data_IF_303935060684
#
_entry.id   IF_303935060684
#
_cell.length_a   1.000
_cell.length_b   1.000
_cell.length_c   1.000
_cell.angle_alpha   90.00
_cell.angle_beta   90.00
_cell.angle_gamma   90.00
#
_symmetry.space_group_name_H-M   'P 1'
#
loop_
_entity.id
_entity.type
_entity.pdbx_description
1 polymer ?
#
# COMPACT_ATOMS: atom_id res chain seq x y z
N UNK A 1 34.65 9.42 -9.59
CA UNK A 1 33.81 9.14 -10.89
C UNK A 1 33.81 8.36 -11.96
N UNK A 2 32.79 7.42 -11.92
CA UNK A 2 32.49 5.93 -12.59
C UNK A 2 32.62 6.64 -14.19
N UNK A 3 33.82 6.09 -14.69
CA UNK A 3 33.63 6.47 -16.30
C UNK A 3 32.60 5.65 -17.14
N UNK A 4 31.42 6.44 -18.15
CA UNK A 4 30.98 6.04 -18.66
C UNK A 4 30.85 5.16 -19.52
N UNK A 5 31.26 3.56 -19.74
CA UNK A 5 31.47 2.99 -20.76
C UNK A 5 30.42 2.57 -21.88
N UNK A 6 29.58 3.22 -21.74
CA UNK A 6 27.88 2.45 -22.73
C UNK A 6 27.88 1.45 -22.72
N UNK A 7 27.05 0.60 -23.48
CA UNK A 7 26.84 -0.55 -24.05
C UNK A 7 27.90 -1.44 -24.59
N UNK A 8 28.61 -2.00 -24.03
CA UNK A 8 29.78 -2.86 -24.86
C UNK A 8 29.05 -4.29 -25.73
N UNK A 9 28.00 -4.39 -25.59
CA UNK A 9 27.44 -5.89 -26.79
C UNK A 9 27.65 -6.45 -26.31
N UNK A 10 28.39 -7.02 -25.13
CA UNK A 10 28.97 -8.78 -24.88
C UNK A 10 28.18 -9.74 -24.53
N UNK A 11 27.63 -10.60 -25.49
CA UNK A 11 26.42 -11.66 -25.01
C UNK A 11 26.67 -12.40 -24.21
N UNK A 12 27.75 -12.12 -23.70
CA UNK A 12 28.36 -13.25 -22.01
C UNK A 12 27.58 -11.82 -21.17
N UNK A 13 27.68 -11.19 -21.07
CA UNK A 13 27.30 -10.24 -20.17
C UNK A 13 25.86 -9.70 -19.99
N UNK A 14 25.08 -9.82 -21.33
CA UNK A 14 23.75 -8.92 -21.21
C UNK A 14 22.79 -10.52 -21.61
N UNK A 15 23.44 -11.43 -22.24
CA UNK A 15 22.70 -12.64 -22.84
C UNK A 15 22.24 -13.84 -22.01
N UNK A 16 21.87 -14.01 -20.72
CA UNK A 16 21.62 -14.83 -19.29
C UNK A 16 20.41 -15.91 -19.61
N UNK A 17 21.29 -16.96 -20.78
CA UNK A 17 21.30 -17.73 -21.20
C UNK A 17 22.49 -18.92 -20.99
N UNK A 18 22.03 -19.99 -20.51
CA UNK A 18 23.52 -21.02 -20.40
C UNK A 18 23.84 -21.05 -21.67
N UNK A 19 25.34 -20.94 -21.76
CA UNK A 19 26.38 -21.33 -20.45
C UNK A 19 26.46 -19.90 -19.71
N UNK A 20 26.33 -18.98 -20.53
CA UNK A 20 26.71 -17.34 -19.93
C UNK A 20 26.15 -17.71 -17.95
N UNK A 21 24.79 -17.81 -18.13
CA UNK A 21 24.66 -17.84 -16.73
C UNK A 21 25.12 -18.68 -15.66
N UNK A 22 26.56 -19.65 -16.04
CA UNK A 22 26.86 -20.09 -15.17
C UNK A 22 27.94 -19.44 -14.80
N UNK A 23 28.61 -18.96 -15.69
CA UNK A 23 29.55 -17.92 -14.98
C UNK A 23 29.38 -16.18 -14.49
N UNK A 24 28.06 -15.83 -14.99
CA UNK A 24 27.62 -14.59 -14.23
C UNK A 24 27.37 -15.47 -13.03
N UNK A 25 27.14 -16.85 -12.66
CA UNK A 25 26.70 -17.14 -11.30
C UNK A 25 28.08 -17.27 -10.14
N UNK A 26 28.94 -17.45 -10.68
CA UNK A 26 30.10 -17.55 -10.01
C UNK A 26 30.66 -16.02 -9.78
N UNK A 27 30.44 -15.18 -11.25
CA UNK A 27 30.60 -13.49 -10.74
C UNK A 27 29.80 -13.10 -9.87
N UNK A 28 28.47 -13.58 -9.29
CA UNK A 28 27.54 -13.13 -8.36
C UNK A 28 28.65 -13.37 -7.10
N UNK A 29 28.33 -14.79 -7.11
CA UNK A 29 28.99 -15.22 -5.67
C UNK A 29 30.52 -14.69 -5.44
N UNK A 30 31.35 -14.50 -6.19
CA UNK A 30 32.56 -13.61 -6.01
C UNK A 30 32.55 -11.96 -5.35
N UNK A 31 31.21 -11.71 -6.10
CA UNK A 31 30.94 -10.31 -5.43
C UNK A 31 29.92 -10.05 -4.29
N UNK A 32 29.61 -11.58 -3.91
CA UNK A 32 28.89 -11.51 -2.67
C UNK A 32 30.10 -12.03 -1.32
N UNK A 33 30.99 -12.37 -2.26
CA UNK A 33 32.24 -12.70 -1.32
C UNK A 33 33.20 -11.44 -0.92
N UNK A 34 33.21 -11.05 -1.99
CA UNK A 34 33.69 -9.46 -1.85
C UNK A 34 33.23 -8.30 -1.01
N UNK A 35 31.80 -8.42 -1.13
CA UNK A 35 31.08 -7.59 0.19
C UNK A 35 30.69 -8.02 1.41
N UNK A 36 31.23 -9.29 1.66
CA UNK A 36 31.05 -10.10 3.15
C UNK A 36 32.18 -9.90 3.41
N UNK A 37 33.63 -9.84 3.00
CA UNK A 37 34.35 -9.39 3.11
C UNK A 37 34.99 -7.60 3.52
N UNK A 38 34.32 -7.25 2.69
CA UNK A 38 34.09 -5.72 3.14
C UNK A 38 33.32 -5.34 4.10
N UNK A 39 31.91 -5.81 4.31
CA UNK A 39 31.16 -5.85 5.22
C UNK A 39 31.82 -6.19 6.80
N UNK A 40 32.36 -6.66 7.66
CA UNK A 40 33.43 -6.91 8.32
C UNK A 40 34.29 -5.97 8.85
N UNK A 41 34.59 -4.72 7.78
CA UNK A 41 35.09 -3.36 8.02
C UNK A 41 34.73 -2.47 7.51
N UNK A 42 33.63 -2.19 7.05
CA UNK A 42 33.01 -0.95 6.44
C UNK A 42 32.24 -0.07 7.67
N UNK A 43 32.56 1.05 7.75
CA UNK A 43 32.61 1.65 8.62
C UNK A 43 30.68 2.20 9.16
N UNK A 44 29.98 1.66 8.26
CA UNK A 44 28.79 1.46 8.45
C UNK A 44 27.88 0.51 8.96
N UNK A 45 28.86 -0.82 9.40
CA UNK A 45 28.62 -1.70 10.50
C UNK A 45 29.72 -0.73 11.56
N UNK A 46 28.39 0.13 12.59
CA UNK A 46 28.73 0.33 13.96
C UNK A 46 29.00 -0.68 15.04
N UNK A 47 30.14 -1.05 15.65
CA UNK A 47 30.20 -1.06 17.10
C UNK A 47 30.50 -0.14 17.83
N UNK A 48 29.21 -0.07 19.04
CA UNK A 48 29.38 0.59 20.25
C UNK A 48 30.08 -0.35 21.06
N UNK A 49 30.83 0.52 22.31
CA UNK A 49 31.31 -1.19 23.51
C UNK A 49 30.38 -0.27 24.83
N UNK A 50 29.71 -1.23 25.19
CA UNK A 50 29.66 -0.72 26.67
C UNK A 50 30.42 -1.42 27.56
N UNK A 51 30.02 -0.66 28.62
CA UNK A 51 31.26 -1.47 30.08
C UNK A 51 31.08 -3.17 30.31
N UNK A 52 30.05 -3.46 30.27
CA UNK A 52 30.18 -4.98 30.65
C UNK A 52 30.06 -5.83 28.83
N UNK A 53 30.84 -6.93 28.94
CA UNK A 53 30.78 -8.24 27.80
C UNK A 53 29.80 -9.19 28.22
N UNK A 54 28.67 -8.80 29.31
CA UNK A 54 27.35 -10.13 29.55
C UNK A 54 27.04 -10.23 28.19
N UNK A 55 26.54 -9.22 27.44
CA UNK A 55 25.76 -9.18 26.44
C UNK A 55 25.80 -8.32 25.31
N UNK A 56 26.41 -8.98 23.75
CA UNK A 56 26.10 -7.67 22.98
C UNK A 56 24.82 -7.88 21.69
N UNK A 57 24.00 -6.53 21.49
CA UNK A 57 23.02 -6.52 21.24
C UNK A 57 22.97 -6.18 19.60
N UNK A 58 22.48 -6.83 18.88
CA UNK A 58 22.89 -7.27 17.25
C UNK A 58 21.48 -6.79 16.56
N UNK A 59 21.53 -5.41 15.61
CA UNK A 59 20.56 -4.97 15.37
C UNK A 59 20.87 -3.94 14.27
N UNK A 60 19.10 -3.63 13.75
CA UNK A 60 19.53 -2.54 12.24
C UNK A 60 18.21 -1.42 11.98
N UNK A 61 18.61 -0.88 11.38
CA UNK A 61 17.01 0.08 10.87
C UNK A 61 16.79 1.11 12.06
N UNK A 62 15.51 0.89 12.23
CA UNK A 62 15.01 1.76 13.20
C UNK A 62 15.04 1.35 14.70
N UNK A 63 15.32 0.16 15.09
CA UNK A 63 15.80 -0.47 16.30
C UNK A 63 16.93 0.28 16.90
N UNK A 64 17.69 0.22 16.23
CA UNK A 64 18.87 1.32 16.77
C UNK A 64 18.18 2.06 17.87
N UNK A 65 17.98 3.60 17.21
CA UNK A 65 17.45 4.58 18.07
C UNK A 65 16.65 4.33 18.96
N UNK A 66 15.48 3.35 18.86
CA UNK A 66 14.54 2.67 19.40
C UNK A 66 15.21 2.21 20.99
N UNK A 67 16.44 1.41 20.70
CA UNK A 67 17.10 0.93 22.15
C UNK A 67 17.89 1.92 22.39
N UNK A 68 18.50 3.66 21.57
CA UNK A 68 19.50 3.84 22.63
C UNK A 68 18.74 5.03 23.39
N UNK A 69 16.96 5.27 22.95
CA UNK A 69 16.39 6.11 23.70
C UNK A 69 16.54 5.61 25.20
N UNK A 70 16.63 3.96 25.92
CA UNK A 70 16.83 3.47 26.70
C UNK A 70 17.84 3.86 27.66
N UNK A 71 19.17 4.50 27.17
CA UNK A 71 19.53 5.10 27.89
C UNK A 71 20.63 3.95 28.00
N UNK A 72 20.94 2.56 28.17
CA UNK A 72 21.34 1.23 28.45
C UNK A 72 23.03 1.35 28.23
N UNK A 73 23.62 0.85 29.09
CA UNK A 73 25.17 0.41 29.06
C UNK A 73 25.45 -0.69 28.46
N UNK A 74 25.38 -0.95 27.26
CA UNK A 74 25.34 -2.12 26.73
C UNK A 74 26.05 -2.20 25.15
N UNK A 75 26.63 -3.37 25.01
CA UNK A 75 27.38 -3.36 23.96
C UNK A 75 26.60 -3.67 22.45
N UNK A 76 26.62 -2.77 21.92
CA UNK A 76 25.48 -2.51 20.46
C UNK A 76 26.87 -2.81 19.01
N UNK A 77 26.37 -3.79 18.42
CA UNK A 77 26.65 -4.10 16.81
C UNK A 77 25.23 -3.73 15.86
N UNK A 78 25.25 -2.38 15.47
CA UNK A 78 24.46 -1.72 14.80
C UNK A 78 25.24 -2.23 13.00
N UNK A 79 24.14 -3.08 12.32
CA UNK A 79 24.16 -3.39 10.79
C UNK A 79 24.08 -2.06 10.25
N UNK A 80 24.55 -1.72 9.40
CA UNK A 80 24.21 -0.76 8.27
C UNK A 80 23.67 -1.51 7.03
N UNK A 81 25.07 -2.21 6.58
CA UNK A 81 24.37 -3.62 5.37
C UNK A 81 23.71 -4.93 6.08
N UNK A 82 22.51 -5.60 6.05
CA UNK A 82 22.05 -6.44 6.58
C UNK A 82 22.03 -7.55 5.22
N UNK A 83 22.69 -7.52 4.54
CA UNK A 83 23.14 -8.46 3.67
C UNK A 83 24.03 -8.48 2.42
N UNK A 84 25.20 -9.32 2.04
CA UNK A 84 25.69 -10.02 3.36
C UNK A 84 26.27 -9.36 4.66
N UNK A 85 25.92 -10.16 5.62
CA UNK A 85 26.21 -10.38 7.05
C UNK A 85 27.68 -10.13 7.47
N UNK A 86 28.44 -9.39 8.27
CA UNK A 86 29.27 -9.36 8.22
C UNK A 86 30.15 -10.49 9.71
N UNK A 87 29.53 -11.81 9.02
CA UNK A 87 29.97 -13.07 9.73
C UNK A 87 31.41 -12.96 10.31
N UNK A 88 32.93 -12.46 9.76
CA UNK A 88 34.12 -12.98 10.40
C UNK A 88 34.11 -11.95 11.54
N UNK A 89 33.39 -10.44 11.61
CA UNK A 89 33.39 -9.55 12.39
C UNK A 89 32.37 -9.98 13.78
N UNK A 90 31.49 -10.74 13.38
CA UNK A 90 30.63 -11.50 14.07
C UNK A 90 30.61 -11.99 15.18
N UNK A 91 31.64 -13.07 14.27
CA UNK A 91 32.44 -14.20 15.29
C UNK A 91 33.18 -13.80 16.01
N UNK A 92 34.04 -13.20 15.60
CA UNK A 92 34.95 -12.58 16.65
C UNK A 92 34.41 -11.84 18.04
N UNK A 93 32.89 -11.08 17.86
CA UNK A 93 32.73 -10.54 19.00
C UNK A 93 31.40 -11.81 19.28
N UNK A 94 31.29 -12.25 18.58
CA UNK A 94 30.70 -13.74 19.59
C UNK A 94 31.60 -14.16 20.89
N UNK A 95 33.15 -14.50 20.43
CA UNK A 95 33.90 -15.02 21.76
C UNK A 95 34.03 -14.05 22.58
N UNK A 96 33.92 -12.86 22.37
CA UNK A 96 33.81 -11.83 23.67
C UNK A 96 32.43 -11.47 24.51
N UNK A 97 31.34 -12.08 24.36
CA UNK A 97 29.93 -11.82 24.87
C UNK A 97 30.02 -13.21 25.12
N UNK A 98 29.59 -13.08 26.46
CA UNK A 98 28.62 -14.82 26.71
C UNK A 98 27.25 -14.44 26.20
N UNK A 99 26.55 -13.54 25.72
CA UNK A 99 25.03 -13.74 25.00
C UNK A 99 25.07 -13.11 24.10
N UNK A 100 23.99 -13.46 22.80
CA UNK A 100 23.87 -12.21 22.11
C UNK A 100 22.72 -12.37 21.84
N UNK A 101 22.41 -11.11 21.90
CA UNK A 101 20.75 -10.73 21.63
C UNK A 101 20.50 -9.61 20.31
N UNK A 102 19.73 -10.58 20.05
CA UNK A 102 19.30 -9.83 18.13
C UNK A 102 17.34 -9.17 18.30
N UNK A 103 17.77 -7.81 18.02
CA UNK A 103 16.70 -7.07 17.70
C UNK A 103 16.38 -6.41 16.33
N UNK A 104 15.48 -7.40 15.52
CA UNK A 104 15.07 -7.22 14.10
C UNK A 104 13.20 -7.44 14.50
N UNK A 105 12.92 -6.12 13.92
CA UNK A 105 11.41 -6.62 13.64
C UNK A 105 11.24 -7.61 12.77
N UNK A 106 9.47 -7.73 12.11
CA UNK A 106 9.12 -8.98 11.64
C UNK A 106 9.79 -10.70 11.91
N UNK A 107 10.45 -10.95 11.10
CA UNK A 107 10.70 -12.18 10.38
C UNK A 107 12.34 -12.37 11.25
N UNK A 108 12.76 -13.23 11.85
CA UNK A 108 14.12 -13.48 12.60
C UNK A 108 15.37 -13.97 11.16
N UNK A 109 15.39 -12.62 10.54
CA UNK A 109 16.12 -12.97 9.07
C UNK A 109 18.01 -13.26 9.58
N UNK A 110 17.95 -12.19 10.66
CA UNK A 110 19.60 -11.89 11.06
C UNK A 110 19.78 -12.35 12.00
N UNK A 111 18.84 -13.16 13.04
CA UNK A 111 19.20 -14.30 13.74
C UNK A 111 19.26 -15.47 12.99
N UNK A 112 18.55 -15.44 12.37
CA UNK A 112 18.82 -17.15 11.67
C UNK A 112 19.54 -17.14 10.84
N UNK A 113 20.30 -16.04 9.98
CA UNK A 113 21.20 -16.38 9.74
C UNK A 113 22.83 -16.15 10.44
N UNK A 114 22.98 -16.03 11.32
CA UNK A 114 23.52 -15.92 12.47
C UNK A 114 23.67 -17.52 12.96
N UNK A 115 22.66 -17.77 13.11
CA UNK A 115 22.75 -19.52 13.67
C UNK A 115 23.32 -20.41 12.58
N UNK A 116 22.58 -19.83 11.08
CA UNK A 116 23.06 -21.17 10.38
C UNK A 116 24.61 -20.81 10.47
N UNK A 117 25.38 -19.78 10.46
CA UNK A 117 26.73 -19.59 10.49
C UNK A 117 27.30 -19.97 11.81
N UNK A 118 26.80 -20.64 12.49
CA UNK A 118 27.05 -21.57 13.95
C UNK A 118 27.41 -20.13 15.09
N UNK A 119 26.93 -18.89 15.08
CA UNK A 119 26.84 -17.86 16.59
C UNK A 119 25.47 -18.50 16.86
N UNK A 120 25.69 -18.90 18.27
CA UNK A 120 24.90 -18.64 19.11
C UNK A 120 24.13 -17.38 19.49
N UNK A 121 22.91 -16.83 19.23
CA UNK A 121 21.96 -15.23 20.09
C UNK A 121 20.23 -16.26 20.01
N UNK A 122 19.88 -15.59 20.84
CA UNK A 122 18.53 -15.71 20.98
C UNK A 122 17.86 -13.88 20.47
N UNK A 123 16.51 -13.88 19.83
CA UNK A 123 15.85 -12.72 19.83
C UNK A 123 14.52 -12.76 19.98
N UNK A 124 13.69 -13.50 18.52
CA UNK A 124 12.25 -14.00 18.78
C UNK A 124 11.67 -14.93 19.58
N UNK A 125 12.58 -15.15 21.00
CA UNK A 125 12.26 -15.67 22.24
C UNK A 125 11.50 -14.23 23.16
N UNK A 126 12.23 -13.67 23.24
CA UNK A 126 11.92 -11.88 23.97
C UNK A 126 11.45 -10.68 23.42
N UNK A 127 11.30 -10.97 21.38
CA UNK A 127 10.76 -10.42 20.94
C UNK A 127 9.74 -10.65 19.55
N UNK A 128 8.82 -10.15 19.47
CA UNK A 128 7.58 -10.34 18.44
C UNK A 128 8.71 -10.47 17.06
N UNK A 129 7.16 -11.71 16.56
CA UNK A 129 7.49 -11.88 15.42
C UNK A 129 7.08 -11.21 14.44
N UNK A 130 6.57 -10.30 14.59
CA UNK A 130 5.24 -9.43 13.59
C UNK A 130 5.14 -8.15 14.66
N UNK A 131 4.65 -6.88 14.04
CA UNK A 131 4.49 -5.61 14.53
C UNK A 131 5.93 -4.80 14.56
N UNK A 132 5.83 -3.86 14.46
CA UNK A 132 6.70 -2.15 15.20
C UNK A 132 7.87 -2.69 16.44
N UNK A 133 8.41 -2.72 16.55
CA UNK A 133 8.94 -3.19 17.75
C UNK A 133 9.49 -1.35 18.74
N UNK A 134 8.77 -0.97 19.33
CA UNK A 134 8.88 0.24 19.62
C UNK A 134 9.74 0.40 21.02
N UNK A 135 10.59 1.63 21.70
CA UNK A 135 11.64 1.66 22.77
C UNK A 135 10.48 0.77 24.49
N UNK A 136 9.37 0.74 24.32
CA UNK A 136 8.87 0.10 25.58
C UNK A 136 8.87 -1.56 24.99
N UNK A 137 8.85 -2.02 23.83
CA UNK A 137 8.76 -3.58 23.75
C UNK A 137 10.35 -3.76 23.97
N UNK A 138 11.09 -3.42 23.34
CA UNK A 138 12.46 -3.13 23.53
C UNK A 138 12.92 -3.53 24.50
N UNK A 139 12.64 -2.47 25.74
CA UNK A 139 12.75 -2.95 26.69
C UNK A 139 11.90 -4.33 27.78
N UNK A 140 10.78 -4.23 27.29
CA UNK A 140 10.59 -5.42 28.06
C UNK A 140 11.16 -6.48 27.45
N UNK A 141 11.46 -6.96 26.23
CA UNK A 141 12.11 -8.21 26.17
C UNK A 141 13.23 -8.36 26.09
N UNK A 142 14.11 -7.04 26.40
CA UNK A 142 15.29 -7.03 27.11
C UNK A 142 15.12 -7.48 28.69
N UNK A 143 14.22 -7.27 29.25
CA UNK A 143 14.30 -7.54 30.47
C UNK A 143 13.80 -8.74 30.49
N UNK A 144 13.21 -9.75 29.72
CA UNK A 144 12.57 -10.83 29.69
C UNK A 144 14.48 -12.01 29.51
N UNK A 145 14.89 -10.75 28.86
CA UNK A 145 16.09 -11.52 28.55
C UNK A 145 17.32 -11.15 29.15
N UNK A 146 17.03 -11.03 30.83
CA UNK A 146 17.95 -10.63 32.01
C UNK A 146 18.90 -9.37 31.65
N UNK A 147 18.63 -8.67 30.53
CA UNK A 147 19.80 -7.66 30.50
C UNK A 147 19.04 -6.20 31.30
N UNK A 148 17.84 -5.64 31.30
CA UNK A 148 17.52 -4.98 32.31
C UNK A 148 16.67 -5.35 33.30
N UNK A 149 16.68 -4.39 34.26
CA UNK A 149 15.82 -5.11 35.71
C UNK A 149 14.44 -4.76 35.99
N UNK A 150 14.26 -3.34 35.72
CA UNK A 150 13.00 -2.74 35.74
C UNK A 150 12.84 -1.89 34.29
N UNK A 151 11.41 -2.03 33.91
CA UNK A 151 11.13 -1.66 32.89
C UNK A 151 10.98 -0.06 33.42
N UNK A 152 11.40 1.14 32.73
CA UNK A 152 11.26 2.74 32.61
C UNK A 152 10.19 2.91 32.00
N UNK A 153 9.96 2.35 31.04
CA UNK A 153 8.83 3.05 30.17
C UNK A 153 7.81 1.99 30.06
N UNK A 154 7.02 3.05 30.25
CA UNK A 154 5.27 1.88 30.30
C UNK A 154 4.73 2.03 29.15
N UNK A 155 4.40 1.02 28.10
CA UNK A 155 3.62 0.85 27.22
C UNK A 155 2.08 1.53 28.08
N UNK A 156 2.11 2.99 27.29
CA UNK A 156 0.89 3.55 27.61
C UNK A 156 -0.30 2.37 27.56
N UNK A 157 -1.00 2.06 29.04
CA UNK A 157 -2.11 0.96 28.60
C UNK A 157 -3.09 2.08 28.29
N UNK A 158 -3.20 1.59 26.93
CA UNK A 158 -4.76 2.41 26.44
C UNK A 158 -6.31 1.35 27.00
N UNK A 159 -6.35 2.60 28.72
CA UNK A 159 -7.40 1.72 29.32
C UNK A 159 -8.70 2.17 28.70
N UNK A 160 -9.09 2.37 27.47
CA UNK A 160 -10.18 2.57 26.76
C UNK A 160 -10.02 2.02 25.49
N UNK A 161 -11.08 1.33 24.99
CA UNK A 161 -11.02 0.26 23.83
C UNK A 161 -11.50 1.80 22.87
N UNK A 162 -10.22 2.62 22.77
CA UNK A 162 -9.75 3.26 21.30
C UNK A 162 -10.31 2.58 20.02
N UNK A 163 -11.29 3.54 19.41
CA UNK A 163 -12.28 2.73 18.11
C UNK A 163 -10.40 2.91 16.79
N UNK A 164 -10.12 1.15 16.28
CA UNK A 164 -9.14 1.66 15.55
C UNK A 164 -9.41 2.82 14.42
N UNK A 165 -8.20 3.49 13.81
CA UNK A 165 -7.97 4.46 13.25
C UNK A 165 -7.79 4.07 11.71
N UNK A 166 -8.41 2.90 11.26
CA UNK A 166 -7.55 2.20 10.11
C UNK A 166 -7.75 3.23 9.00
N UNK A 167 -6.91 2.55 7.82
CA UNK A 167 -6.27 3.47 6.65
C UNK A 167 -7.69 4.27 5.67
N UNK A 168 -7.33 5.21 5.75
CA UNK A 168 -8.73 5.62 4.69
C UNK A 168 -8.45 6.19 3.51
N UNK A 169 -9.79 6.16 2.72
CA UNK A 169 -9.62 7.33 1.65
C UNK A 169 -9.62 9.08 2.00
N UNK A 170 -8.81 9.52 1.23
CA UNK A 170 -8.11 11.35 0.86
C UNK A 170 -9.73 11.48 1.34
N UNK A 171 -9.75 12.85 1.57
CA UNK A 171 -10.53 13.68 0.97
C UNK A 171 -10.65 13.96 -0.21
N UNK A 172 -11.79 14.42 -1.06
CA UNK A 172 -11.63 14.31 -2.45
C UNK A 172 -11.37 13.02 -3.33
N UNK A 173 -11.11 12.07 -2.91
CA UNK A 173 -10.49 10.80 -3.85
C UNK A 173 -11.48 10.38 -4.34
N UNK A 174 -11.50 10.25 -5.83
CA UNK A 174 -11.51 9.56 -7.05
C UNK A 174 -12.55 8.19 -6.84
N UNK A 175 -11.31 7.53 -5.72
CA UNK A 175 -12.23 5.94 -5.79
C UNK A 175 -13.16 5.79 -5.01
N UNK A 176 -13.87 6.56 -4.01
CA UNK A 176 -14.81 6.37 -2.91
C UNK A 176 -16.11 6.38 -3.48
N UNK A 177 -16.48 7.36 -4.49
CA UNK A 177 -17.39 6.61 -5.23
C UNK A 177 -18.00 5.94 -5.81
N UNK A 178 -16.97 4.94 -6.25
CA UNK A 178 -16.86 3.63 -7.24
C UNK A 178 -16.91 2.58 -6.25
N UNK A 179 -16.32 2.50 -5.11
CA UNK A 179 -16.52 1.58 -4.45
C UNK A 179 -17.97 1.60 -3.04
N UNK A 180 -18.36 3.01 -3.31
CA UNK A 180 -20.05 3.02 -2.71
C UNK A 180 -20.63 2.43 -3.49
N UNK A 181 -20.76 2.53 -5.50
CA UNK A 181 -21.57 2.44 -5.99
C UNK A 181 -21.07 0.51 -6.34
N UNK A 182 -20.16 0.31 -5.94
CA UNK A 182 -19.56 -1.02 -6.40
C UNK A 182 -20.67 -2.64 -4.77
N UNK A 183 -20.43 -1.34 -4.24
CA UNK A 183 -20.82 -1.72 -2.88
C UNK A 183 -22.21 -2.09 -2.37
N UNK A 184 -22.87 -1.18 -3.10
CA UNK A 184 -24.42 -1.09 -3.59
C UNK A 184 -25.15 -1.76 -4.64
N UNK A 185 -24.37 -2.23 -5.71
CA UNK A 185 -24.34 -3.30 -6.55
C UNK A 185 -24.18 -5.09 -5.80
N UNK A 186 -23.45 -4.83 -4.83
CA UNK A 186 -23.14 -6.29 -4.37
C UNK A 186 -22.49 -7.22 -4.71
N UNK A 187 -21.19 -6.05 -5.65
CA UNK A 187 -20.70 -6.82 -6.36
C UNK A 187 -19.05 -7.74 -5.57
N UNK A 188 -18.72 -8.51 -5.81
CA UNK A 188 -17.44 -9.49 -5.96
C UNK A 188 -16.44 -8.39 -6.59
N UNK A 189 -15.68 -8.14 -6.11
CA UNK A 189 -14.22 -7.36 -6.51
C UNK A 189 -12.97 -7.40 -6.32
N UNK A 190 -11.97 -8.11 -7.14
CA UNK A 190 -10.84 -8.91 -6.90
C UNK A 190 -10.09 -7.21 -7.48
N UNK A 191 -8.80 -7.02 -6.73
CA UNK A 191 -8.04 -5.60 -6.84
C UNK A 191 -6.74 -6.37 -6.77
N UNK A 192 -6.06 -5.38 -7.70
CA UNK A 192 -4.58 -5.06 -7.14
C UNK A 192 -3.82 -4.24 -6.25
N UNK A 193 -2.94 -4.19 -6.34
CA UNK A 193 -1.93 -3.22 -4.59
C UNK A 193 -2.32 -2.07 -5.38
N UNK A 194 -2.74 -0.53 -4.90
CA UNK A 194 -2.78 0.62 -5.22
C UNK A 194 -3.86 1.72 -3.77
N UNK A 195 -4.29 2.87 -4.24
CA UNK A 195 -5.01 3.31 -3.50
C UNK A 195 -6.75 2.93 -3.28
N UNK A 196 -6.90 2.43 -3.75
CA UNK A 196 -8.03 1.29 -3.77
C UNK A 196 -7.77 0.46 -2.79
N UNK A 197 -6.97 -0.46 -2.87
CA UNK A 197 -6.95 -1.47 -1.68
C UNK A 197 -7.26 -1.25 -0.61
N UNK A 198 -7.56 0.07 0.16
CA UNK A 198 -8.57 0.61 1.20
C UNK A 198 -9.95 -0.24 1.34
N UNK A 199 -10.58 -0.26 -0.09
CA UNK A 199 -11.55 -0.54 -0.18
C UNK A 199 -12.16 -2.35 0.72
N UNK A 200 -11.12 -2.82 1.06
CA UNK A 200 -10.77 -4.35 2.10
C UNK A 200 -11.29 -4.03 3.18
N UNK A 201 -11.22 -2.44 3.98
CA UNK A 201 -11.65 -2.13 5.06
C UNK A 201 -13.09 -1.28 5.11
N UNK A 202 -13.47 -1.37 6.33
CA UNK A 202 -14.73 -1.19 7.05
C UNK A 202 -14.51 0.74 6.56
N UNK A 203 -16.10 1.30 6.13
CA UNK A 203 -16.86 0.87 6.01
C UNK A 203 -17.20 0.30 4.84
N UNK A 204 -16.58 0.06 3.85
CA UNK A 204 -16.49 -0.42 2.59
C UNK A 204 -16.75 -1.88 2.23
N UNK A 205 -15.83 -2.90 2.60
CA UNK A 205 -15.26 -4.13 2.61
C UNK A 205 -16.27 -4.74 1.43
N UNK A 206 -15.90 -3.71 0.33
CA UNK A 206 -16.20 -4.25 -1.38
C UNK A 206 -15.26 -5.06 -1.65
N UNK A 207 -13.45 -5.01 -1.82
CA UNK A 207 -12.44 -5.61 -2.24
C UNK A 207 -12.32 -6.87 -1.80
N UNK A 208 -12.42 -8.19 -2.54
CA UNK A 208 -12.67 -9.23 -1.65
C UNK A 208 -11.09 -10.13 -2.15
N UNK A 209 -10.17 -9.25 -2.62
CA UNK A 209 -8.46 -9.89 -3.06
C UNK A 209 -7.95 -9.04 -3.50
N UNK A 210 -6.61 -8.89 -2.87
CA UNK A 210 -5.33 -8.16 -3.28
C UNK A 210 -3.90 -8.72 -3.45
N UNK A 211 -3.48 -9.15 -4.27
CA UNK A 211 -2.41 -9.70 -4.34
C UNK A 211 -0.79 -9.08 -4.96
N UNK A 212 -0.71 -9.00 -5.82
CA UNK A 212 0.41 -8.30 -6.15
C UNK A 212 -0.40 -6.72 -7.38
N UNK A 213 1.08 -6.00 -7.90
CA UNK A 213 0.20 -4.88 -9.04
C UNK A 213 0.17 -5.92 -10.15
N UNK A 214 -1.20 -5.93 -11.10
CA UNK A 214 -1.12 -6.32 -12.31
C UNK A 214 -1.91 -7.89 -12.46
N UNK A 215 -2.22 -8.31 -10.92
CA UNK A 215 -2.61 -10.03 -10.74
C UNK A 215 -4.34 -9.93 -11.24
N UNK A 216 -5.11 -8.82 -10.47
CA UNK A 216 -6.54 -8.71 -10.60
C UNK A 216 -7.12 -9.34 -12.37
N UNK A 217 -6.09 -8.68 -13.65
CA UNK A 217 -6.82 -9.15 -14.73
C UNK A 217 -7.04 -10.70 -14.92
N UNK A 218 -5.43 -11.61 -14.22
CA UNK A 218 -5.37 -12.92 -14.48
C UNK A 218 -5.93 -13.59 -13.42
N UNK A 219 -6.37 -13.01 -12.47
CA UNK A 219 -7.51 -13.55 -11.07
C UNK A 219 -8.55 -14.02 -11.91
N UNK A 220 -9.45 -12.96 -12.38
CA UNK A 220 -10.54 -12.74 -12.89
C UNK A 220 -10.89 -13.96 -14.26
N UNK A 221 -9.78 -13.70 -14.97
CA UNK A 221 -9.72 -15.36 -15.93
C UNK A 221 -9.51 -16.23 -15.08
N UNK A 222 -8.89 -16.42 -14.28
CA UNK A 222 -8.83 -17.78 -13.54
C UNK A 222 -10.16 -17.98 -12.94
N UNK A 223 -10.95 -17.35 -12.43
CA UNK A 223 -12.17 -17.33 -11.70
C UNK A 223 -13.20 -17.77 -12.84
N UNK A 224 -13.18 -16.86 -13.98
CA UNK A 224 -14.29 -16.95 -14.86
C UNK A 224 -14.26 -18.85 -15.14
N UNK A 225 -13.14 -19.16 -15.53
CA UNK A 225 -12.91 -20.58 -15.81
C UNK A 225 -13.46 -21.48 -14.35
N UNK A 226 -13.12 -21.27 -13.43
CA UNK A 226 -13.98 -21.79 -12.65
C UNK A 226 -15.15 -21.84 -12.13
N UNK A 227 -15.57 -20.84 -12.33
CA UNK A 227 -17.40 -20.73 -12.22
C UNK A 227 -17.49 -21.62 -13.57
N UNK A 228 -17.15 -20.80 -14.40
CA UNK A 228 -17.77 -22.18 -15.74
C UNK A 228 -18.07 -23.21 -15.43
N UNK A 229 -17.08 -23.90 -15.06
CA UNK A 229 -16.83 -25.55 -14.62
C UNK A 229 -18.14 -25.95 -13.49
N UNK A 230 -18.48 -24.57 -12.44
CA UNK A 230 -19.32 -25.16 -11.34
C UNK A 230 -21.08 -25.15 -12.09
N UNK A 231 -20.98 -24.05 -13.09
CA UNK A 231 -22.04 -23.58 -13.62
C UNK A 231 -22.53 -22.60 -13.30
N UNK A 232 -21.81 -21.61 -12.70
CA UNK A 232 -22.16 -20.15 -12.13
C UNK A 232 -22.40 -19.37 -13.24
N UNK A 233 -22.80 -18.45 -13.23
CA UNK A 233 -22.64 -17.21 -14.02
C UNK A 233 -22.40 -15.79 -13.56
N UNK A 234 -22.27 -15.96 -12.32
CA UNK A 234 -22.21 -14.46 -11.41
C UNK A 234 -21.38 -13.57 -11.92
N UNK A 235 -21.63 -11.98 -12.27
CA UNK A 235 -20.88 -11.61 -12.65
C UNK A 235 -19.38 -11.47 -11.53
N UNK A 236 -18.17 -11.19 -12.65
CA UNK A 236 -17.14 -10.69 -11.82
C UNK A 236 -16.47 -9.70 -12.02
N UNK A 237 -16.24 -8.63 -11.38
CA UNK A 237 -15.57 -7.45 -11.34
C UNK A 237 -14.26 -7.38 -10.53
N UNK A 238 -13.61 -7.04 -11.64
CA UNK A 238 -11.84 -6.43 -11.14
C UNK A 238 -11.79 -4.71 -11.22
N UNK A 239 -10.95 -4.35 -10.37
CA UNK A 239 -10.30 -2.91 -10.04
C UNK A 239 -8.69 -3.27 -10.55
N UNK A 240 -8.40 -2.07 -11.66
CA UNK A 240 -6.98 -1.91 -11.71
C UNK A 240 -6.89 -0.12 -11.61
N UNK A 241 -5.27 0.59 -11.14
CA UNK A 241 -5.36 1.45 -10.85
C UNK A 241 -4.92 1.98 -12.81
N UNK A 242 -4.42 3.02 -12.96
CA UNK A 242 -4.45 3.64 -14.37
C UNK A 242 -2.29 3.65 -13.62
N UNK A 243 -1.20 3.25 -13.13
CA UNK A 243 -0.36 3.38 -13.10
C UNK A 243 0.15 1.95 -12.76
N UNK A 244 -0.63 1.06 -12.47
CA UNK A 244 -0.55 -0.64 -12.35
C UNK A 244 -1.21 -1.00 -13.65
N UNK A 245 -2.20 -0.34 -14.28
CA UNK A 245 -2.32 -0.93 -15.77
C UNK A 245 -1.19 -0.66 -16.51
N UNK A 246 -0.54 0.50 -16.69
CA UNK A 246 0.67 0.71 -17.70
C UNK A 246 1.92 -0.30 -16.85
N UNK A 247 2.05 -0.47 -15.74
CA UNK A 247 3.06 -1.08 -15.13
C UNK A 247 2.92 -2.78 -15.87
N UNK A 248 1.97 -3.31 -15.25
CA UNK A 248 1.76 -4.96 -15.31
C UNK A 248 0.58 -5.34 -16.17
N UNK A 249 -0.78 -4.12 -16.10
CA UNK A 249 -1.99 -4.70 -16.88
C UNK A 249 -2.23 -4.61 -18.15
N UNK A 250 -1.18 -4.36 -18.56
CA UNK A 250 -1.19 -4.12 -20.28
C UNK A 250 -1.30 -5.02 -21.09
N UNK A 251 0.02 -5.99 -20.76
CA UNK A 251 0.24 -7.68 -20.90
C UNK A 251 -0.92 -8.88 -20.85
N UNK A 252 -1.26 -8.10 -19.05
CA UNK A 252 -2.50 -9.40 -18.92
C UNK A 252 -3.51 -8.96 -19.83
N UNK A 253 -4.30 -7.43 -19.88
CA UNK A 253 -5.06 -7.50 -20.91
C UNK A 253 -5.04 -8.25 -22.32
N UNK A 254 -3.94 -7.94 -23.30
CA UNK A 254 -3.90 -8.67 -24.52
C UNK A 254 -4.26 -9.61 -23.79
N UNK A 255 -3.44 -10.83 -23.10
CA UNK A 255 -3.65 -12.42 -22.99
C UNK A 255 -5.07 -12.43 -22.36
N UNK A 256 -6.04 -11.75 -21.83
CA UNK A 256 -7.23 -11.53 -21.95
C UNK A 256 -7.92 -11.97 -22.77
N UNK A 257 -7.64 -10.91 -23.69
CA UNK A 257 -8.25 -10.68 -24.94
C UNK A 257 -8.41 -12.13 -26.04
N UNK A 258 -6.91 -12.29 -25.44
CA UNK A 258 -6.33 -13.65 -26.43
C UNK A 258 -6.69 -14.88 -26.34
N UNK A 259 -7.34 -15.36 -24.90
CA UNK A 259 -8.01 -16.45 -24.27
C UNK A 259 -9.71 -16.15 -23.71
N UNK A 260 -10.31 -14.97 -25.01
CA UNK A 260 -11.57 -14.62 -24.53
C UNK A 260 -12.84 -15.62 -24.34
N UNK A 261 -13.58 -15.52 -23.68
CA UNK A 261 -14.67 -16.66 -23.98
C UNK A 261 -15.89 -15.82 -23.54
N UNK A 262 -16.87 -15.25 -24.86
CA UNK A 262 -17.62 -14.30 -24.55
C UNK A 262 -18.98 -14.80 -23.68
N UNK A 263 -19.21 -16.13 -23.41
CA UNK A 263 -20.24 -16.19 -22.39
C UNK A 263 -19.61 -16.10 -20.67
N UNK A 264 -18.46 -15.34 -20.98
CA UNK A 264 -17.98 -14.93 -19.13
C UNK A 264 -18.65 -13.34 -18.75
N UNK A 265 -19.41 -13.14 -17.90
CA UNK A 265 -19.97 -12.07 -17.54
C UNK A 265 -18.95 -11.11 -16.59
N UNK A 266 -17.64 -10.19 -17.79
CA UNK A 266 -16.66 -9.35 -16.81
C UNK A 266 -16.63 -8.40 -16.59
N UNK A 267 -16.41 -7.72 -15.71
CA UNK A 267 -16.42 -5.64 -15.80
C UNK A 267 -15.08 -6.02 -14.95
N UNK A 268 -14.18 -5.05 -16.38
CA UNK A 268 -12.82 -4.38 -15.39
C UNK A 268 -13.12 -2.69 -15.48
N UNK A 269 -12.89 -2.40 -14.27
CA UNK A 269 -12.92 -0.97 -13.99
C UNK A 269 -11.23 -0.41 -13.93
N UNK A 270 -10.61 0.28 -14.87
CA UNK A 270 -9.49 1.12 -14.52
C UNK A 270 -10.11 2.07 -13.80
N UNK A 271 -9.26 2.47 -12.82
CA UNK A 271 -9.34 3.65 -11.89
C UNK A 271 -8.26 4.60 -12.54
N UNK A 272 -8.70 5.27 -13.61
CA UNK A 272 -8.03 6.92 -14.08
C UNK A 272 -7.87 7.85 -12.95
N UNK A 273 -7.13 8.08 -11.99
CA UNK A 273 -6.40 8.75 -11.48
C UNK A 273 -5.67 10.26 -11.61
N UNK A 274 -4.47 9.84 -12.81
CA UNK A 274 -3.00 10.38 -13.46
C UNK A 274 -2.21 10.18 -12.59
N UNK A 275 -2.12 9.48 -11.64
CA UNK A 275 -0.57 9.13 -11.31
C UNK A 275 -0.62 7.45 -10.81
N UNK A 276 0.39 6.82 -10.15
CA UNK A 276 0.93 6.20 -9.26
C UNK A 276 0.76 6.80 -7.84
N UNK A 277 -0.24 6.74 -7.15
CA UNK A 277 -0.51 7.64 -6.19
C UNK A 277 -0.30 7.39 -4.90
N UNK A 278 -0.45 5.73 -4.63
CA UNK A 278 -0.01 5.52 -3.00
C UNK A 278 1.30 5.38 -3.07
N UNK A 279 2.52 5.44 -4.02
CA UNK A 279 3.85 5.11 -3.74
C UNK A 279 4.35 6.51 -3.77
N UNK A 280 3.62 7.84 -3.02
CA UNK A 280 4.23 9.18 -3.15
C UNK A 280 3.73 10.13 -4.46
N UNK A 281 2.96 9.89 -5.45
CA UNK A 281 2.36 10.46 -6.99
C UNK A 281 3.62 10.67 -7.33
N UNK A 282 4.00 8.99 -8.16
CA UNK A 282 5.16 8.83 -9.33
C UNK A 282 4.38 9.22 -10.51
N UNK A 283 5.10 10.00 -11.60
CA UNK A 283 4.97 9.87 -12.82
C UNK A 283 4.33 8.41 -13.21
N UNK A 284 3.56 8.40 -14.35
CA UNK A 284 2.94 7.09 -15.11
C UNK A 284 2.86 7.06 -16.48
N UNK A 285 2.54 5.87 -16.94
CA UNK A 285 2.25 5.96 -19.32
C UNK A 285 1.26 7.68 -18.87
N UNK A 286 0.40 7.68 -18.21
CA UNK A 286 -0.88 8.70 -18.39
C UNK A 286 -0.21 9.97 -18.44
N UNK A 287 0.68 10.53 -17.49
CA UNK A 287 1.07 11.66 -16.77
C UNK A 287 2.60 11.91 -16.46
N UNK A 288 3.00 13.11 -16.48
CA UNK A 288 3.86 13.26 -15.95
C UNK A 288 5.30 13.15 -16.80
N UNK A 289 5.89 14.41 -16.57
CA UNK A 289 7.50 14.13 -17.11
C UNK A 289 8.21 13.02 -16.94
N UNK A 290 8.98 12.31 -17.52
CA UNK A 290 9.80 11.22 -17.31
C UNK A 290 11.06 11.67 -17.36
N UNK A 291 11.18 12.98 -18.21
CA UNK A 291 12.76 14.22 -17.74
C UNK A 291 12.15 15.30 -18.50
N UNK A 292 13.25 16.35 -18.29
CA UNK A 292 12.87 17.59 -18.82
C UNK A 292 12.54 17.86 -19.88
N UNK A 293 12.83 17.15 -20.87
CA UNK A 293 12.31 17.12 -22.45
C UNK A 293 11.01 16.13 -22.99
N UNK A 294 10.78 15.17 -21.99
CA UNK A 294 9.75 14.25 -22.85
C UNK A 294 8.51 14.27 -21.35
N UNK A 295 8.09 14.22 -22.18
CA UNK A 295 5.93 14.43 -21.44
C UNK A 295 5.72 13.10 -22.15
N UNK A 296 4.81 11.82 -21.39
CA UNK A 296 4.00 11.11 -21.88
C UNK A 296 2.43 11.21 -21.34
N UNK A 297 1.76 11.01 -22.39
CA UNK A 297 0.63 11.20 -22.39
C UNK A 297 -0.95 10.07 -23.10
N UNK A 298 -0.15 8.66 -22.27
CA UNK A 298 -1.03 7.68 -23.15
C UNK A 298 -2.06 7.49 -22.39
N UNK A 299 -3.17 7.62 -23.49
CA UNK A 299 -4.79 7.55 -23.14
C UNK A 299 -5.60 6.40 -22.99
N UNK A 300 -5.90 5.79 -22.36
CA UNK A 300 -6.13 4.41 -21.30
C UNK A 300 -7.46 4.14 -22.45
N UNK A 301 -7.94 5.19 -22.65
CA UNK A 301 -9.70 4.57 -23.36
C UNK A 301 -9.05 4.49 -24.52
N UNK A 302 -8.29 4.71 -25.95
CA UNK A 302 -7.57 4.85 -26.87
C UNK A 302 -6.79 3.51 -26.75
N UNK A 303 -6.16 3.18 -25.92
CA UNK A 303 -5.09 2.06 -25.83
C UNK A 303 -6.08 1.08 -25.98
N UNK A 304 -7.31 1.03 -24.94
CA UNK A 304 -7.33 -0.39 -25.13
C UNK A 304 -8.73 -0.42 -26.17
N UNK A 305 -9.41 0.60 -26.62
CA UNK A 305 -9.87 0.25 -27.92
C UNK A 305 -8.88 -0.05 -29.06
N UNK A 306 -7.79 0.30 -29.00
CA UNK A 306 -6.66 -0.40 -30.32
C UNK A 306 -6.07 -1.62 -29.89
N UNK A 307 -6.56 -2.13 -28.86
CA UNK A 307 -5.83 -3.36 -28.58
C UNK A 307 -6.91 -4.24 -28.61
N UNK A 308 -8.01 -3.84 -29.31
CA UNK A 308 -9.50 -4.61 -29.71
C UNK A 308 -10.99 -5.20 -29.20
N UNK A 309 -10.52 -4.15 -27.78
CA UNK A 309 -11.80 -4.52 -26.75
C UNK A 309 -12.51 -3.41 -27.35
N UNK A 310 -13.80 -3.91 -27.38
CA UNK A 310 -15.06 -3.65 -28.08
C UNK A 310 -15.74 -2.54 -27.22
N UNK A 311 -16.19 -3.14 -26.33
CA UNK A 311 -17.08 -1.88 -25.16
C UNK A 311 -15.99 -1.74 -23.74
N UNK A 312 -15.83 -0.44 -24.04
CA UNK A 312 -15.46 0.52 -23.43
C UNK A 312 -15.87 1.63 -23.21
N UNK A 313 -16.06 1.84 -21.94
CA UNK A 313 -17.54 3.20 -21.91
C UNK A 313 -16.16 3.82 -20.67
N UNK A 314 -16.56 5.46 -20.83
CA UNK A 314 -15.43 6.04 -19.81
C UNK A 314 -16.29 6.55 -19.04
N UNK A 315 -16.07 7.22 -17.60
CA UNK A 315 -17.18 7.70 -16.95
C UNK A 315 -16.57 8.59 -15.80
N UNK A 316 -17.30 9.79 -15.75
CA UNK A 316 -17.02 10.71 -14.73
C UNK A 316 -17.33 10.32 -12.74
N UNK A 317 -17.07 9.78 -12.47
CA UNK A 317 -17.45 8.98 -10.71
C UNK A 317 -17.85 9.77 -10.06
N UNK A 318 -17.36 11.68 -10.84
CA UNK A 318 -17.69 12.51 -9.42
C UNK A 318 -19.79 12.80 -10.27
N UNK A 319 -19.76 12.26 -11.38
CA UNK A 319 -21.22 12.61 -11.97
C UNK A 319 -22.03 11.48 -11.13
N UNK A 320 -22.21 10.78 -9.70
CA UNK A 320 -22.44 9.79 -9.47
C UNK A 320 -23.87 8.99 -9.64
N UNK A 321 -24.63 10.00 -9.77
CA UNK A 321 -26.12 9.32 -10.73
C UNK A 321 -25.53 8.74 -12.03
N UNK A 322 -25.34 9.48 -12.82
CA UNK A 322 -24.74 8.84 -13.88
C UNK A 322 -23.99 7.59 -14.11
N UNK A 323 -22.58 7.80 -13.28
CA UNK A 323 -21.61 6.63 -12.76
C UNK A 323 -22.14 5.85 -12.31
N UNK A 324 -23.18 5.49 -11.49
CA UNK A 324 -24.02 4.48 -10.63
C UNK A 324 -25.03 4.10 -11.84
N UNK A 325 -25.15 4.78 -12.76
CA UNK A 325 -26.16 4.02 -13.94
C UNK A 325 -25.55 2.95 -14.93
N UNK A 326 -24.08 3.49 -14.99
CA UNK A 326 -23.25 3.35 -16.03
C UNK A 326 -22.57 2.42 -15.59
N UNK A 327 -22.54 2.28 -14.45
CA UNK A 327 -21.29 0.56 -13.47
C UNK A 327 -22.30 -0.31 -13.67
N UNK A 328 -23.70 0.07 -13.14
CA UNK A 328 -24.43 -1.01 -12.89
C UNK A 328 -25.05 -2.06 -14.20
N UNK A 329 -25.26 -0.96 -15.61
CA UNK A 329 -25.65 -1.69 -16.85
C UNK A 329 -24.25 -2.16 -17.40
N UNK A 330 -22.96 -2.15 -17.29
CA UNK A 330 -21.99 -2.62 -17.28
C UNK A 330 -21.34 -3.93 -16.32
N UNK A 331 -21.53 -3.84 -15.02
CA UNK A 331 -22.17 -5.09 -14.48
C UNK A 331 -22.94 -6.53 -15.21
N UNK A 332 -24.04 -5.89 -15.43
CA UNK A 332 -25.14 -6.68 -15.80
C UNK A 332 -24.66 -7.20 -17.60
N UNK A 333 -24.08 -6.70 -18.05
CA UNK A 333 -23.40 -7.04 -19.49
C UNK A 333 -23.46 -8.42 -19.26
N UNK A 334 -23.76 -9.44 -20.28
CA UNK A 334 -23.24 -10.76 -20.47
C UNK A 334 -21.94 -10.30 -21.99
N UNK A 335 -21.05 -10.61 -21.18
CA UNK A 335 -19.61 -10.65 -22.00
C UNK A 335 -18.49 -9.51 -21.09
N UNK A 336 -17.68 -9.56 -21.64
CA UNK A 336 -16.40 -8.72 -21.26
C UNK A 336 -17.03 -7.01 -21.07
N UNK A 337 -16.83 -6.10 -20.62
CA UNK A 337 -17.04 -4.79 -20.05
C UNK A 337 -15.94 -3.89 -19.51
N UNK A 338 -15.65 -3.21 -20.08
CA UNK A 338 -14.26 -2.00 -19.37
C UNK A 338 -14.98 -0.85 -18.91
N UNK A 339 -15.27 -0.45 -18.09
CA UNK A 339 -15.12 0.86 -17.33
C UNK A 339 -13.69 1.67 -17.05
N UNK A 340 -13.51 3.05 -17.43
CA UNK A 340 -12.53 3.85 -17.21
C UNK A 340 -12.87 5.48 -16.38
N UNK A 341 -12.57 5.08 -15.20
CA UNK A 341 -12.95 6.21 -14.19
C UNK A 341 -11.98 7.35 -14.76
N UNK A 342 -12.73 8.44 -14.32
CA UNK A 342 -11.62 9.63 -15.29
C UNK A 342 -11.33 10.90 -14.57
N UNK A 343 -11.29 10.88 -13.15
CA UNK A 343 -11.35 11.78 -12.37
C UNK A 343 -9.51 11.83 -11.64
N UNK A 344 -8.77 12.55 -11.03
CA UNK A 344 -7.74 12.83 -11.18
C UNK A 344 -7.74 13.13 -9.87
N UNK A 345 -6.46 12.56 -9.10
CA UNK A 345 -5.91 12.52 -7.52
C UNK A 345 -6.17 13.78 -6.91
N UNK A 346 -7.41 14.15 -5.76
CA UNK A 346 -7.26 15.58 -5.20
C UNK A 346 -5.80 15.80 -4.33
N UNK A 347 -5.28 14.74 -3.91
CA UNK A 347 -4.47 15.40 -3.23
C UNK A 347 -3.15 15.65 -3.49
N UNK A 348 -2.82 15.23 -4.89
CA UNK A 348 -1.90 15.19 -5.44
C UNK A 348 -1.42 16.47 -6.61
N UNK A 349 -2.97 16.54 -7.16
CA UNK A 349 -3.24 17.28 -7.87
C UNK A 349 -3.90 18.83 -6.89
N UNK A 350 -3.74 18.38 -5.73
CA UNK A 350 -3.94 20.08 -4.55
C UNK A 350 -5.67 20.45 -5.08
N UNK A 351 -6.02 19.56 -5.37
CA UNK A 351 -7.59 20.36 -5.62
C UNK A 351 -8.44 20.67 -4.36
N UNK A 352 -8.63 21.91 -4.76
CA UNK A 352 -9.67 22.51 -3.64
C UNK A 352 -10.99 23.40 -4.11
N UNK A 353 -12.14 22.97 -4.10
CA UNK A 353 -12.96 23.55 -4.57
C UNK A 353 -14.03 24.12 -2.95
N UNK A 354 -15.06 25.19 -3.25
CA UNK A 354 -15.53 25.51 -2.34
C UNK A 354 -16.10 24.20 -1.55
N UNK A 355 -16.33 24.21 -0.16
CA UNK A 355 -16.55 23.22 0.44
C UNK A 355 -18.09 23.36 0.41
N UNK A 356 -18.24 22.03 1.46
CA UNK A 356 -19.73 21.77 1.93
C UNK A 356 -20.14 21.98 3.55
N UNK A 357 -20.89 22.27 3.80
CA UNK A 357 -21.70 22.13 4.99
C UNK A 357 -22.56 21.52 5.46
N UNK A 358 -23.02 20.92 6.40
CA UNK A 358 -24.95 20.26 6.65
C UNK A 358 -25.66 21.27 7.41
N UNK A 359 -26.97 21.55 6.58
CA UNK A 359 -27.62 22.26 7.61
C UNK A 359 -28.75 21.17 8.57
N UNK A 360 -28.45 21.15 9.66
CA UNK A 360 -28.93 20.17 10.69
C UNK A 360 -30.25 20.09 10.95
N UNK A 361 -30.97 21.45 10.81
CA UNK A 361 -32.61 21.20 11.00
C UNK A 361 -33.10 20.79 9.63
N UNK A 362 -32.14 20.30 8.32
CA UNK A 362 -32.52 19.38 7.17
C UNK A 362 -32.39 17.97 7.16
N UNK A 363 -30.78 18.03 8.30
CA UNK A 363 -30.66 16.56 7.86
C UNK A 363 -31.55 15.69 8.50
N UNK A 364 -32.01 14.73 8.63
CA UNK A 364 -32.51 13.00 8.93
C UNK A 364 -31.84 12.43 9.79
N UNK A 365 -30.42 12.55 9.62
CA UNK A 365 -29.53 11.68 10.35
C UNK A 365 -29.13 10.25 9.97
N UNK A 366 -29.65 9.95 8.96
CA UNK A 366 -29.62 8.57 7.91
C UNK A 366 -28.48 8.04 7.86
N UNK A 367 -27.08 8.80 7.42
CA UNK A 367 -25.69 8.15 7.58
C UNK A 367 -25.55 7.91 6.17
N UNK A 368 -25.94 8.41 5.28
CA UNK A 368 -25.99 7.52 3.55
C UNK A 368 -24.74 8.95 3.22
N UNK A 369 -24.27 9.99 3.51
CA UNK A 369 -23.26 10.36 3.25
C UNK A 369 -21.81 10.08 4.06
N UNK A 370 -22.14 9.79 5.20
CA UNK A 370 -21.08 8.89 6.19
C UNK A 370 -20.54 7.69 5.40
N UNK A 371 -21.65 6.94 4.70
CA UNK A 371 -21.35 5.41 4.44
C UNK A 371 -20.54 5.34 3.31
N UNK A 372 -19.92 7.26 2.85
CA UNK A 372 -19.09 7.28 1.21
C UNK A 372 -17.99 7.20 1.65
N UNK A 373 -17.37 7.36 3.12
CA UNK A 373 -15.84 7.05 3.60
C UNK A 373 -15.35 7.96 3.65
N UNK A 374 -16.08 9.47 3.94
CA UNK A 374 -15.13 10.71 2.96
C UNK A 374 -15.22 10.71 5.05
N UNK A 375 -13.30 11.00 5.17
CA UNK A 375 -12.85 12.18 6.47
C UNK A 375 -13.38 13.51 6.94
N UNK A 376 -13.85 14.10 6.05
CA UNK A 376 -14.57 15.46 6.52
C UNK A 376 -15.68 14.74 7.47
N UNK A 377 -16.31 13.47 6.98
CA UNK A 377 -17.54 13.34 7.69
C UNK A 377 -17.72 13.10 8.54
N UNK A 378 -18.73 13.63 9.80
CA UNK A 378 -18.78 12.68 11.03
C UNK A 378 -20.19 13.33 11.51
N UNK A 379 -20.67 12.12 12.75
CA UNK A 379 -21.75 12.33 13.03
C UNK A 379 -21.30 12.97 14.78
N UNK A 380 -22.64 14.50 14.48
CA UNK A 380 -22.10 15.36 15.41
C UNK A 380 -23.63 15.42 16.63
N UNK A 381 -23.90 15.63 17.32
CA UNK A 381 -24.86 16.40 18.76
C UNK A 381 -24.47 17.80 18.45
N UNK A 382 -25.51 18.58 18.09
CA UNK A 382 -26.07 19.92 17.95
C UNK A 382 -26.73 20.45 18.89
N UNK A 383 -26.74 21.61 19.36
CA UNK A 383 -27.48 22.42 20.49
C UNK A 383 -28.81 22.36 20.18
N UNK A 384 -29.75 21.78 20.91
CA UNK A 384 -30.96 22.07 20.65
C UNK A 384 -32.09 20.75 19.55
N UNK A 385 -31.09 19.84 19.58
CA UNK A 385 -30.92 18.84 18.92
C UNK A 385 -30.91 17.81 18.99
N UNK A 386 -31.93 16.78 19.36
CA UNK A 386 -31.81 15.57 19.97
C UNK A 386 -30.57 14.34 19.59
N UNK A 387 -31.62 14.07 18.21
CA UNK A 387 -30.91 13.19 17.39
C UNK A 387 -29.36 13.15 16.78
N UNK A 388 -27.72 12.66 16.74
CA UNK A 388 -27.20 12.59 15.86
C UNK A 388 -27.62 13.02 14.71
N UNK A 389 -26.68 13.99 14.13
CA UNK A 389 -26.78 15.06 12.22
C UNK A 389 -25.61 14.55 12.03
N UNK A 390 -25.51 14.63 10.72
CA UNK A 390 -23.69 14.84 9.58
C UNK A 390 -23.56 15.44 10.21
N UNK A 391 -22.26 16.24 9.75
CA UNK A 391 -21.55 17.60 10.03
C UNK A 391 -20.14 17.11 8.79
N UNK A 392 -20.03 18.77 8.43
CA UNK A 392 -18.78 18.29 7.56
C UNK A 392 -17.46 19.21 7.78
N UNK A 393 -16.41 18.64 8.17
CA UNK A 393 -15.15 19.20 8.80
C UNK A 393 -14.91 20.32 7.20
N UNK A 394 -14.97 21.87 7.42
CA UNK A 394 -14.75 22.53 5.80
C UNK A 394 -13.40 22.94 6.10
N UNK A 395 -12.46 23.15 6.76
CA UNK A 395 -11.20 22.87 6.42
C UNK A 395 -10.46 21.71 5.75
N UNK A 396 -11.28 20.54 6.12
CA UNK A 396 -10.82 19.17 5.60
C UNK A 396 -10.95 19.07 4.43
N UNK A 397 -12.79 19.70 3.96
CA UNK A 397 -13.38 19.84 2.53
C UNK A 397 -12.35 20.04 1.84
N UNK A 398 -12.75 19.23 0.70
CA UNK A 398 -12.65 19.95 -0.56
C UNK A 398 -13.34 19.90 -1.84
N UNK A 399 -14.33 20.19 -1.63
CA UNK A 399 -15.58 20.50 -2.10
C UNK A 399 -16.24 19.61 -3.64
N UNK A 400 -15.48 18.25 -3.40
CA UNK A 400 -16.04 17.19 -4.27
C UNK A 400 -17.43 16.78 -4.74
N UNK A 401 -18.34 17.52 -3.61
CA UNK A 401 -20.04 17.41 -4.03
C UNK A 401 -20.55 16.33 -3.78
N UNK A 402 -19.83 14.83 -3.51
CA UNK A 402 -20.29 13.53 -3.87
C UNK A 402 -21.38 13.37 -2.60
N UNK A 403 -21.19 13.90 -1.18
CA UNK A 403 -21.69 13.82 -0.45
C UNK A 403 -22.99 14.26 -0.32
N UNK A 404 -23.19 15.45 -1.30
CA UNK A 404 -23.98 16.14 -1.49
C UNK A 404 -25.44 15.24 -2.02
N UNK A 405 -24.83 14.51 -3.64
CA UNK A 405 -25.69 13.90 -4.32
C UNK A 405 -25.93 12.83 -3.87
N UNK A 406 -25.59 12.29 -2.83
CA UNK A 406 -26.25 10.64 -2.13
C UNK A 406 -27.42 11.49 -1.02
N UNK A 407 -27.13 12.55 -0.99
CA UNK A 407 -28.18 13.14 0.52
C UNK A 407 -29.12 13.10 -0.57
N UNK A 408 -30.41 12.06 0.56
CA UNK A 408 -31.81 12.16 0.09
C UNK A 408 -33.05 13.33 0.55
N UNK A 409 -32.29 14.20 0.99
CA UNK A 409 -33.19 15.16 1.78
C UNK A 409 -32.54 16.58 1.38
N UNK A 410 -31.27 16.80 0.09
CA UNK A 410 -30.17 17.95 0.36
C UNK A 410 -30.41 19.31 1.28
N UNK A 411 -29.95 18.20 2.28
CA UNK A 411 -29.33 18.67 3.82
C UNK A 411 -27.97 19.09 3.61
N UNK A 412 -27.40 19.12 2.80
CA UNK A 412 -25.47 19.44 2.45
C UNK A 412 -25.80 20.22 1.56
N UNK A 413 -25.43 21.47 1.90
CA UNK A 413 -25.04 22.47 1.23
C UNK A 413 -23.91 23.53 0.69
N UNK A 414 -23.34 23.67 -0.34
CA UNK A 414 -21.98 24.25 -0.51
C UNK A 414 -21.84 25.82 0.18
N UNK A 415 -21.08 26.14 0.72
CA UNK A 415 -20.38 27.33 1.87
C UNK A 415 -20.59 28.92 0.67
N UNK A 416 -21.31 29.57 1.02
CA UNK A 416 -21.29 30.58 0.07
C UNK A 416 -20.50 31.61 0.25
N UNK A 417 -19.11 31.58 -0.70
CA UNK A 417 -18.54 33.06 -0.78
C UNK A 417 -18.71 34.17 -0.57
N UNK A 418 -18.61 34.84 0.76
CA UNK A 418 -18.76 36.06 1.08
C UNK A 418 -19.79 36.17 2.26
N UNK A 419 -19.80 35.28 3.35
CA UNK A 419 -20.31 36.00 4.65
C UNK A 419 -19.30 35.33 5.37
N UNK A 420 -18.79 35.93 6.31
CA UNK A 420 -18.07 35.29 7.66
C UNK A 420 -19.12 35.67 8.78
N UNK A 421 -19.84 34.15 9.52
CA UNK A 421 -20.44 34.36 10.63
C UNK A 421 -20.17 33.65 11.28
#
# INVERSE_FOLDING_TARGET
>A
KVEISGFNGELEDYGMLPPNTFEKQYVMKERLEKLAEDANTMDINRYEKGSSKDVLIVTSGLMYPNLKELGLDVSIFKLGMVYPLPIKRLKELSREYKEIIVIEEMMPFIEDELKIKGISCKGKEFFSFTGELNTEDIEKGLKEAGVVKEEKYQIAQDEEEVTARVPMFCAGCPHRPVFDILKKAKAEVIGDIGCYTMAVLPPLKVLNSSLSMGASIGIMKGMSKAYEKKGDKKPLVAVIGDGTFYHSGMPSMLNLLHQMDPEYNMTLLILDNGLTAMTGGQPNGGTGKYGEKYDMNVGIEGLVKEMGFKRVVSVDQFKYDEASKTIKEELKYEGLSIVITTRPCALNFKIKETPFYVDPKVCIGCRTCVKTNCPPIAMKKYKGIDDLKSSINTDMCVGCSICAQVCPVNAIKQVKEGKDE
#
